data_IF_316927963118
#
_entry.id   IF_316927963118
#
_cell.length_a   1.000
_cell.length_b   1.000
_cell.length_c   1.000
_cell.angle_alpha   90.00
_cell.angle_beta   90.00
_cell.angle_gamma   90.00
#
_symmetry.space_group_name_H-M   'P 1'
#
loop_
_entity.id
_entity.type
_entity.pdbx_description
1 polymer ?
#
# COMPACT_ATOMS: atom_id res chain seq x y z
N UNK A 1 -22.54 -21.24 16.17
CA UNK A 1 -23.43 -20.23 15.68
C UNK A 1 -23.24 -19.61 14.62
N UNK A 2 -24.17 -19.53 13.31
CA UNK A 2 -23.99 -19.24 11.89
C UNK A 2 -24.54 -17.76 12.10
N UNK A 3 -23.13 -16.90 11.64
CA UNK A 3 -23.25 -15.81 11.48
C UNK A 3 -24.27 -14.91 10.32
N UNK A 4 -25.26 -14.99 10.85
CA UNK A 4 -26.33 -14.16 9.79
C UNK A 4 -25.60 -13.00 8.81
N UNK A 5 -26.03 -13.22 7.41
CA UNK A 5 -24.81 -12.27 6.70
C UNK A 5 -25.78 -11.19 6.65
N UNK A 6 -24.33 -10.43 7.19
CA UNK A 6 -25.27 -8.83 7.48
C UNK A 6 -23.90 -7.67 6.88
N UNK A 7 -24.32 -7.28 5.27
CA UNK A 7 -23.09 -6.57 4.54
C UNK A 7 -22.70 -5.41 5.12
N UNK A 8 -23.53 -4.60 6.66
CA UNK A 8 -22.61 -4.09 7.29
C UNK A 8 -21.61 -4.35 8.12
N UNK A 9 -21.68 -5.57 8.20
CA UNK A 9 -20.69 -6.41 9.29
C UNK A 9 -19.54 -6.46 8.42
N UNK A 10 -19.64 -6.85 7.55
CA UNK A 10 -18.93 -7.51 6.53
C UNK A 10 -17.87 -6.19 5.90
N UNK A 11 -18.28 -5.06 5.27
CA UNK A 11 -17.76 -3.78 4.91
C UNK A 11 -17.19 -2.94 6.29
N UNK A 12 -17.41 -3.46 7.49
CA UNK A 12 -16.76 -2.78 8.30
C UNK A 12 -15.69 -3.54 9.09
N UNK A 13 -15.32 -5.14 8.69
CA UNK A 13 -14.63 -5.60 9.19
C UNK A 13 -13.48 -5.88 8.05
N UNK A 14 -13.66 -5.47 6.24
CA UNK A 14 -12.40 -5.06 5.57
C UNK A 14 -12.30 -3.82 5.95
N UNK A 15 -13.08 -2.50 6.18
CA UNK A 15 -12.70 -1.36 6.36
C UNK A 15 -11.56 -1.25 8.10
N UNK A 16 -12.06 -1.93 8.67
CA UNK A 16 -10.55 -2.43 9.93
C UNK A 16 -9.62 -3.47 9.87
N UNK A 17 -10.03 -4.44 8.93
CA UNK A 17 -8.67 -5.59 9.06
C UNK A 17 -8.85 -5.83 7.28
N UNK A 18 -9.04 -4.70 6.64
CA UNK A 18 -8.70 -5.36 4.92
C UNK A 18 -6.81 -5.75 4.45
N UNK A 19 -6.74 -4.85 5.35
CA UNK A 19 -5.03 -4.93 4.80
C UNK A 19 -4.37 -6.33 5.05
N UNK A 20 -5.22 -7.10 6.58
CA UNK A 20 -4.80 -8.19 7.04
C UNK A 20 -4.71 -9.40 6.23
N UNK A 21 -5.89 -8.84 5.02
CA UNK A 21 -6.03 -9.90 3.88
C UNK A 21 -4.71 -10.56 3.39
N UNK A 22 -3.88 -9.68 3.16
CA UNK A 22 -2.70 -9.78 2.61
C UNK A 22 -1.92 -10.56 3.14
N UNK A 23 -1.84 -11.31 4.03
CA UNK A 23 -0.94 -12.06 5.12
C UNK A 23 -1.41 -13.50 4.95
N UNK A 24 -2.75 -13.77 4.19
CA UNK A 24 -2.85 -15.20 4.40
C UNK A 24 -3.19 -15.36 2.75
N UNK A 25 -1.98 -16.23 2.29
CA UNK A 25 -1.86 -16.57 1.38
C UNK A 25 -3.29 -16.58 0.04
N UNK A 26 -4.18 -17.85 0.31
CA UNK A 26 -5.06 -17.79 -0.50
C UNK A 26 -6.11 -16.92 -0.67
N UNK A 27 -6.02 -16.03 -0.03
CA UNK A 27 -6.68 -14.38 0.05
C UNK A 27 -5.66 -13.32 -1.22
N UNK A 28 -4.51 -13.45 -1.08
CA UNK A 28 -3.57 -12.58 -2.00
C UNK A 28 -3.35 -12.96 -3.43
N UNK A 29 -3.47 -14.60 -2.93
CA UNK A 29 -3.70 -15.10 -4.22
C UNK A 29 -4.94 -14.55 -5.47
N UNK A 30 -5.92 -14.26 -4.58
CA UNK A 30 -7.21 -13.72 -5.22
C UNK A 30 -7.31 -12.44 -5.40
N UNK A 31 -6.69 -11.15 -4.46
CA UNK A 31 -6.32 -10.22 -4.72
C UNK A 31 -5.48 -9.19 -5.67
N UNK A 32 -4.27 -10.60 -6.12
CA UNK A 32 -3.64 -10.33 -7.31
C UNK A 32 -4.69 -10.75 -8.64
N UNK A 33 -5.42 -11.63 -8.38
CA UNK A 33 -5.74 -12.38 -9.52
C UNK A 33 -7.11 -11.19 -10.22
N UNK A 34 -7.71 -10.77 -9.11
CA UNK A 34 -8.88 -9.61 -9.16
C UNK A 34 -8.21 -8.29 -9.17
N UNK A 35 -6.81 -8.40 -9.40
CA UNK A 35 -6.34 -6.52 -9.52
C UNK A 35 -6.19 -5.57 -11.15
N UNK A 36 -7.25 -4.50 -10.85
CA UNK A 36 -7.22 -4.16 -11.84
C UNK A 36 -6.13 -2.57 -11.87
N UNK A 37 -5.52 -2.42 -13.08
CA UNK A 37 -4.76 -1.14 -13.17
C UNK A 37 -5.50 -0.31 -13.20
N UNK A 38 -5.31 1.21 -12.61
CA UNK A 38 -5.62 2.38 -12.86
C UNK A 38 -4.58 3.26 -13.49
N UNK A 39 -4.95 3.59 -15.16
CA UNK A 39 -4.01 3.62 -15.58
C UNK A 39 -3.78 5.21 -15.78
N UNK A 40 -2.42 6.18 -15.87
CA UNK A 40 -2.03 6.94 -16.30
C UNK A 40 -2.94 7.94 -17.85
N UNK A 41 -3.49 8.62 -18.04
CA UNK A 41 -3.98 9.06 -19.11
C UNK A 41 -3.03 8.67 -20.31
N UNK A 42 -3.68 8.19 -21.16
CA UNK A 42 -2.60 7.77 -22.15
C UNK A 42 -1.02 6.44 -22.01
N UNK A 43 -1.39 6.10 -20.89
CA UNK A 43 -0.42 4.94 -20.15
C UNK A 43 -1.00 3.54 -20.83
N UNK A 44 -0.06 2.22 -21.16
CA UNK A 44 -0.07 1.16 -21.43
C UNK A 44 -0.24 0.76 -20.18
N UNK A 45 -1.45 -0.57 -20.32
CA UNK A 45 -1.43 -1.06 -18.82
C UNK A 45 -0.21 -1.73 -18.81
N UNK A 46 -0.06 -1.58 -16.87
CA UNK A 46 0.86 -2.39 -16.21
C UNK A 46 0.75 -3.31 -15.75
N UNK A 47 1.71 -3.97 -15.42
CA UNK A 47 1.19 -5.09 -14.27
C UNK A 47 1.84 -5.01 -12.96
N UNK A 48 1.47 -5.06 -11.74
CA UNK A 48 1.74 -5.19 -10.08
C UNK A 48 2.94 -5.91 -10.37
N UNK A 49 4.16 -5.26 -9.80
CA UNK A 49 4.99 -6.20 -8.97
C UNK A 49 4.31 -7.52 -8.06
N UNK A 50 3.25 -7.51 -7.83
CA UNK A 50 2.61 -8.33 -7.04
C UNK A 50 1.99 -9.50 -7.88
N UNK A 51 1.86 -8.93 -9.24
CA UNK A 51 1.41 -10.07 -9.91
C UNK A 51 3.12 -11.47 -10.64
N UNK A 52 4.43 -10.94 -9.90
CA UNK A 52 5.02 -11.87 -10.14
C UNK A 52 5.74 -12.74 -8.72
N UNK A 53 4.72 -13.67 -9.01
CA UNK A 53 5.14 -15.14 -8.07
C UNK A 53 6.21 -15.68 -7.68
N UNK A 54 8.02 -14.89 -8.10
CA UNK A 54 8.62 -15.33 -7.77
C UNK A 54 9.27 -13.89 -7.13
N UNK A 55 8.51 -13.16 -7.15
CA UNK A 55 9.24 -11.63 -6.46
C UNK A 55 8.63 -12.01 -5.00
N UNK A 56 10.15 -11.62 -3.97
CA UNK A 56 10.34 -12.07 -2.72
C UNK A 56 9.32 -11.31 -1.77
N UNK A 57 8.68 -11.07 -1.09
CA UNK A 57 7.58 -10.51 -0.35
C UNK A 57 6.48 -10.14 -0.74
N UNK A 58 5.93 -10.79 -2.16
CA UNK A 58 4.42 -10.56 -2.41
C UNK A 58 3.82 -10.80 -1.81
N UNK A 59 3.34 -11.64 -1.08
CA UNK A 59 2.67 -12.25 -0.03
C UNK A 59 3.25 -11.85 1.43
N UNK A 60 3.05 -11.04 2.49
CA UNK A 60 3.57 -10.62 3.42
C UNK A 60 3.40 -11.75 4.22
N UNK A 61 3.75 -12.02 5.13
CA UNK A 61 4.11 -13.17 6.48
C UNK A 61 4.24 -12.86 7.76
N UNK A 62 4.34 -11.09 7.65
CA UNK A 62 4.31 -11.07 9.38
C UNK A 62 4.18 -9.56 9.06
N UNK A 63 3.56 -9.16 10.12
CA UNK A 63 2.75 -7.49 10.66
C UNK A 63 3.69 -6.97 11.54
N UNK A 64 4.14 -5.58 11.31
CA UNK A 64 4.63 -4.83 11.92
C UNK A 64 4.00 -3.45 12.68
N UNK A 65 3.44 -3.25 13.48
CA UNK A 65 3.00 -1.90 13.53
C UNK A 65 3.85 -0.40 13.80
N UNK A 66 3.82 0.38 13.31
CA UNK A 66 4.80 1.25 12.89
C UNK A 66 4.43 2.82 13.73
N UNK A 67 5.29 2.86 15.01
CA UNK A 67 4.54 4.37 15.77
C UNK A 67 5.36 5.68 14.62
N UNK A 68 4.72 6.22 14.37
CA UNK A 68 5.35 7.73 14.01
C UNK A 68 5.39 8.43 15.25
N UNK A 69 6.20 9.76 15.10
CA UNK A 69 6.73 10.94 15.76
C UNK A 69 5.66 11.71 15.87
N UNK A 70 4.83 12.47 17.01
CA UNK A 70 4.04 13.09 17.10
C UNK A 70 4.44 14.71 17.88
N UNK A 71 5.07 15.93 16.87
CA UNK A 71 5.65 16.55 18.17
C UNK A 71 7.23 16.03 18.33
N UNK A 72 7.28 16.36 19.36
CA UNK A 72 9.30 16.35 20.04
C UNK A 72 9.04 15.61 20.73
N UNK A 73 7.84 14.67 21.33
CA UNK A 73 8.32 13.54 22.56
C UNK A 73 7.93 12.39 22.53
N UNK A 74 7.61 11.85 21.38
CA UNK A 74 7.28 10.66 21.01
C UNK A 74 8.33 9.88 20.58
N UNK A 75 8.46 8.39 20.93
CA UNK A 75 9.30 7.55 20.18
C UNK A 75 8.79 7.22 18.94
N UNK A 76 9.55 7.09 18.10
CA UNK A 76 9.32 6.73 16.49
C UNK A 76 9.73 5.41 16.54
N UNK A 77 9.29 4.56 15.96
CA UNK A 77 9.84 3.44 15.22
C UNK A 77 11.05 3.91 14.06
N UNK A 78 12.42 3.57 13.62
CA UNK A 78 12.75 3.98 12.72
C UNK A 78 13.49 2.56 11.91
N UNK A 79 12.97 2.44 10.74
CA UNK A 79 13.46 1.49 9.90
C UNK A 79 14.27 2.18 9.64
N UNK A 80 15.75 1.51 9.67
CA UNK A 80 17.21 2.12 8.59
C UNK A 80 16.79 1.29 7.22
N UNK A 81 16.90 2.06 6.57
CA UNK A 81 16.39 1.24 4.60
C UNK A 81 17.68 0.42 4.35
N UNK A 82 18.93 0.45 5.30
CA UNK A 82 19.45 -0.86 4.78
C UNK A 82 19.50 -2.00 4.99
N UNK A 83 18.37 -1.80 6.03
CA UNK A 83 17.25 -3.37 6.93
C UNK A 83 16.32 -3.47 6.35
N UNK A 84 15.86 -2.80 5.42
CA UNK A 84 14.05 -3.10 4.95
C UNK A 84 14.37 -4.59 4.71
N UNK A 85 13.19 -5.76 5.16
CA UNK A 85 13.35 -6.85 4.91
C UNK A 85 11.67 -6.73 4.24
N UNK A 86 11.53 -7.08 2.95
CA UNK A 86 10.80 -7.74 1.89
C UNK A 86 9.61 -8.46 2.68
N UNK A 87 8.12 -8.71 2.32
CA UNK A 87 7.40 -9.35 3.52
C UNK A 87 7.04 -8.80 4.66
N UNK A 88 6.93 -7.91 4.97
CA UNK A 88 6.78 -7.56 6.61
C UNK A 88 5.71 -6.50 5.94
N UNK A 89 4.32 -6.44 6.47
CA UNK A 89 3.53 -5.55 6.40
C UNK A 89 3.28 -4.62 7.51
N UNK A 90 3.84 -3.30 7.25
CA UNK A 90 4.05 -2.46 8.44
C UNK A 90 2.51 -1.59 8.30
N UNK A 91 1.71 -1.49 9.43
CA UNK A 91 0.54 -0.94 9.68
C UNK A 91 1.07 0.33 10.75
N UNK A 92 0.72 1.54 10.09
CA UNK A 92 1.02 2.78 11.11
C UNK A 92 0.15 2.71 12.09
N UNK A 93 0.55 3.14 13.54
CA UNK A 93 -0.27 3.29 14.62
C UNK A 93 -0.85 4.74 14.69
N UNK A 94 -0.94 5.63 14.13
CA UNK A 94 -1.33 6.78 13.61
C UNK A 94 -2.91 6.81 13.09
N UNK A 95 -4.14 6.85 13.93
CA UNK A 95 -5.30 7.05 13.26
C UNK A 95 -5.74 8.20 12.27
N UNK A 96 -4.52 9.58 12.24
CA UNK A 96 -4.66 10.63 11.32
C UNK A 96 -3.89 10.21 9.58
N UNK A 97 -2.84 8.97 9.97
CA UNK A 97 -2.46 8.08 8.29
C UNK A 97 -3.37 8.22 7.23
N UNK A 98 -4.24 9.30 6.90
CA UNK A 98 -5.18 9.42 6.34
C UNK A 98 -5.35 8.93 4.73
N UNK A 99 -4.02 8.75 4.25
CA UNK A 99 -3.26 8.32 3.01
C UNK A 99 -3.30 6.77 2.53
N UNK A 100 -2.76 6.37 3.58
CA UNK A 100 -2.58 4.31 3.85
C UNK A 100 -2.88 3.68 4.72
N UNK A 101 -3.38 2.58 4.56
CA UNK A 101 -3.60 1.79 6.46
C UNK A 101 -2.26 0.91 6.47
N UNK A 102 -2.00 0.45 5.19
CA UNK A 102 -0.49 -0.06 5.23
C UNK A 102 0.39 0.09 4.20
N UNK A 103 1.83 -0.23 4.49
CA UNK A 103 2.94 -0.60 3.35
C UNK A 103 3.87 -2.28 3.42
N UNK A 104 4.70 -2.17 2.25
CA UNK A 104 5.35 -3.14 2.97
C UNK A 104 6.68 -3.45 1.13
N UNK A 105 7.18 -3.68 1.53
CA UNK A 105 8.40 -3.96 0.25
C UNK A 105 8.35 -5.37 -0.31
N UNK A 106 8.19 -5.23 -1.62
CA UNK A 106 8.47 -6.44 -2.53
C UNK A 106 9.45 -6.43 -3.41
N UNK A 107 10.71 -7.46 -3.67
CA UNK A 107 11.47 -7.49 -4.36
C UNK A 107 11.78 -8.26 -5.14
N UNK A 108 12.10 -7.96 -6.76
CA UNK A 108 12.51 -8.84 -7.74
C UNK A 108 13.91 -9.20 -8.19
N UNK A 109 13.97 -10.20 -8.12
CA UNK A 109 15.80 -10.31 -8.84
C UNK A 109 15.61 -10.38 -10.23
N UNK A 110 16.32 -9.33 -10.88
CA UNK A 110 16.06 -9.45 -12.32
C UNK A 110 17.26 -10.83 -12.67
N UNK A 111 17.05 -10.72 -13.91
CA UNK A 111 17.95 -11.92 -14.66
C UNK A 111 19.23 -11.58 -14.67
N UNK A 112 20.41 -11.83 -14.31
CA UNK A 112 21.50 -11.67 -14.85
C UNK A 112 21.50 -11.66 -16.55
N UNK A 113 21.84 -10.81 -17.12
CA UNK A 113 22.19 -10.93 -18.80
C UNK A 113 23.73 -10.53 -18.96
N UNK A 114 24.42 -10.66 -17.89
CA UNK A 114 26.04 -10.64 -18.12
C UNK A 114 26.75 -11.44 -16.92
N UNK A 115 27.27 -12.13 -16.84
CA UNK A 115 28.07 -13.08 -16.44
C UNK A 115 28.87 -12.34 -15.65
N UNK A 116 29.38 -11.21 -15.16
CA UNK A 116 29.16 -10.35 -13.88
C UNK A 116 28.69 -9.82 -13.33
N UNK A 117 28.55 -10.76 -11.86
CA UNK A 117 27.76 -10.54 -10.94
C UNK A 117 27.74 -8.82 -10.31
N UNK A 118 26.90 -8.03 -10.46
CA UNK A 118 27.11 -6.82 -9.81
C UNK A 118 26.24 -7.27 -8.53
N UNK A 119 26.60 -6.56 -7.55
CA UNK A 119 26.51 -6.54 -6.22
C UNK A 119 24.95 -6.34 -5.71
N UNK A 120 24.28 -5.44 -6.95
CA UNK A 120 22.73 -5.14 -6.85
C UNK A 120 21.61 -5.47 -7.96
N UNK A 121 21.98 -6.91 -8.14
CA UNK A 121 20.47 -7.08 -9.12
C UNK A 121 19.16 -6.85 -9.05
N UNK A 122 18.95 -6.70 -7.99
CA UNK A 122 17.50 -6.68 -7.31
C UNK A 122 16.79 -5.24 -7.44
N UNK A 123 15.47 -5.41 -7.79
CA UNK A 123 14.45 -4.49 -8.05
C UNK A 123 13.55 -4.19 -6.86
N UNK A 124 13.55 -3.15 -5.89
CA UNK A 124 12.88 -3.19 -5.03
C UNK A 124 11.40 -2.22 -5.36
N UNK A 125 10.32 -2.45 -4.87
CA UNK A 125 8.79 -1.91 -5.09
C UNK A 125 8.29 -1.39 -3.76
N UNK A 126 7.92 -0.15 -3.45
CA UNK A 126 7.16 -0.24 -1.85
C UNK A 126 5.87 -0.36 -2.70
N UNK A 127 4.98 -1.43 -1.63
CA UNK A 127 3.77 -1.20 -2.17
C UNK A 127 2.65 -0.75 -1.19
N UNK A 128 2.00 0.46 -0.90
CA UNK A 128 1.01 1.09 -0.23
C UNK A 128 0.06 0.58 0.00
N UNK A 129 -0.78 0.24 0.52
CA UNK A 129 -2.00 -0.50 0.60
C UNK A 129 -3.28 0.43 1.47
N UNK A 130 -4.60 0.89 0.59
CA UNK A 130 -5.59 1.48 1.30
C UNK A 130 -6.99 1.11 0.81
N UNK A 131 -7.45 0.90 2.52
CA UNK A 131 -8.92 0.25 2.22
C UNK A 131 -9.61 1.83 2.21
N UNK A 132 -10.54 1.96 1.44
CA UNK A 132 -11.39 2.91 0.87
C UNK A 132 -12.84 3.16 1.70
N UNK A 133 -13.03 4.12 2.51
CA UNK A 133 -14.44 4.33 3.22
C UNK A 133 -14.88 5.24 2.80
N UNK A 134 -16.22 5.03 2.84
CA UNK A 134 -17.39 5.81 2.34
C UNK A 134 -16.93 8.02 2.61
N UNK A 135 -16.57 7.75 3.85
CA UNK A 135 -16.41 9.11 4.57
C UNK A 135 -15.21 9.76 3.88
N UNK A 136 -14.33 8.93 2.96
CA UNK A 136 -13.01 9.37 2.88
C UNK A 136 -13.28 10.76 1.96
N UNK A 137 -12.32 11.85 2.52
CA UNK A 137 -12.46 13.20 1.61
C UNK A 137 -11.15 13.14 0.11
N UNK A 138 -11.44 14.10 -0.56
CA UNK A 138 -10.65 14.19 -1.69
C UNK A 138 -8.64 14.11 -0.91
N UNK A 139 -8.40 14.05 -1.94
CA UNK A 139 -6.75 13.52 -1.40
C UNK A 139 -6.49 14.79 -1.99
N UNK A 140 -5.62 15.71 -1.13
CA UNK A 140 -5.13 17.05 -1.36
C UNK A 140 -3.04 16.85 -1.64
N UNK A 141 -2.50 17.42 -1.95
CA UNK A 141 -1.17 18.00 -2.02
C UNK A 141 -0.63 18.07 -0.29
N UNK A 142 -1.70 18.54 0.47
CA UNK A 142 -1.42 19.17 1.55
C UNK A 142 -0.89 17.65 2.31
N UNK A 143 -2.18 16.64 2.33
CA UNK A 143 -1.99 15.19 3.06
C UNK A 143 -1.55 14.37 2.40
N UNK A 144 -0.38 14.43 0.91
CA UNK A 144 0.33 13.61 1.03
C UNK A 144 1.54 14.41 1.08
N UNK A 145 2.02 15.64 1.50
CA UNK A 145 3.33 16.01 1.88
C UNK A 145 3.22 15.98 3.12
N UNK A 146 1.89 16.17 3.98
CA UNK A 146 2.66 15.47 5.47
C UNK A 146 2.32 13.87 5.74
N UNK A 147 2.00 12.55 4.67
CA UNK A 147 2.38 11.25 4.60
C UNK A 147 4.04 11.45 4.34
N UNK A 148 4.45 12.28 3.39
CA UNK A 148 5.50 11.80 2.76
C UNK A 148 6.32 12.91 3.95
N UNK A 149 6.64 13.57 4.66
CA UNK A 149 6.80 13.81 5.94
C UNK A 149 7.46 12.95 6.78
N UNK A 150 5.83 11.85 7.25
CA UNK A 150 6.31 10.97 8.03
C UNK A 150 6.81 9.53 7.81
N UNK A 151 6.90 9.76 6.46
CA UNK A 151 7.70 8.40 5.72
C UNK A 151 9.17 9.22 6.06
N UNK A 152 9.52 10.26 5.81
CA UNK A 152 10.79 10.57 6.17
C UNK A 152 11.39 10.67 7.50
N UNK A 153 10.13 10.10 8.63
CA UNK A 153 10.77 10.53 10.14
C UNK A 153 10.34 8.89 10.33
N UNK A 154 9.74 7.96 9.84
CA UNK A 154 10.04 6.33 9.89
C UNK A 154 11.32 5.86 8.91
N UNK A 155 11.71 6.10 8.46
CA UNK A 155 13.02 5.60 7.44
C UNK A 155 14.20 6.66 7.12
N UNK A 156 15.03 5.99 8.07
CA UNK A 156 16.82 6.81 7.66
C UNK A 156 17.42 6.04 6.53
N UNK A 157 17.01 7.37 5.99
CA UNK A 157 17.36 6.66 4.22
C UNK A 157 16.77 7.17 3.32
N UNK A 158 15.33 7.13 3.37
CA UNK A 158 14.21 7.68 2.31
C UNK A 158 14.27 8.76 1.42
N UNK A 159 15.42 9.19 1.34
CA UNK A 159 15.79 10.01 -0.27
C UNK A 159 16.47 9.45 -1.35
N UNK A 160 17.39 8.60 -0.40
CA UNK A 160 18.15 7.58 -1.04
C UNK A 160 17.64 6.61 -2.01
N UNK A 161 16.34 6.28 -0.75
CA UNK A 161 15.75 5.21 -1.11
C UNK A 161 14.78 5.30 -2.42
N UNK A 162 14.02 6.90 -2.49
CA UNK A 162 13.29 7.06 -3.28
C UNK A 162 13.73 6.90 -4.77
N UNK A 163 14.75 7.32 -4.43
CA UNK A 163 15.57 7.64 -6.22
C UNK A 163 15.71 6.12 -6.55
N UNK A 164 15.71 4.93 -6.19
CA UNK A 164 16.23 4.02 -6.79
C UNK A 164 14.90 2.43 -6.52
N UNK A 165 14.01 3.02 -6.14
CA UNK A 165 12.87 1.96 -5.95
C UNK A 165 11.57 2.28 -6.43
N UNK A 166 10.71 1.52 -6.78
CA UNK A 166 9.09 1.95 -7.50
C UNK A 166 8.23 2.17 -6.63
N UNK A 167 7.17 2.56 -6.65
CA UNK A 167 6.12 2.66 -5.82
C UNK A 167 4.67 2.69 -6.56
N UNK A 168 3.77 1.96 -5.82
CA UNK A 168 2.80 0.74 -6.17
C UNK A 168 1.54 1.66 -5.40
N UNK A 169 0.18 1.97 -5.98
CA UNK A 169 -0.91 1.88 -4.42
C UNK A 169 -1.68 0.61 -4.75
N UNK A 170 -2.46 0.36 -3.99
CA UNK A 170 -3.12 -0.95 -3.90
C UNK A 170 -4.60 -0.56 -3.31
N UNK A 171 -5.67 -0.35 -4.16
CA UNK A 171 -6.84 0.12 -3.19
C UNK A 171 -7.65 -1.57 -2.96
N UNK A 172 -7.82 -2.04 -1.76
CA UNK A 172 -8.94 -2.98 -1.20
C UNK A 172 -10.23 -2.21 -0.94
N UNK A 173 -10.84 -2.80 -1.90
CA UNK A 173 -11.96 -2.07 -1.80
C UNK A 173 -13.36 -2.99 -1.51
N UNK A 174 -14.20 -2.94 -0.54
CA UNK A 174 -15.21 -3.73 0.20
C UNK A 174 -16.63 -3.62 -1.38
N UNK A 175 -16.97 -4.71 -2.24
CA UNK A 175 -18.16 -4.69 -2.62
C UNK A 175 -19.10 -3.51 -2.77
N UNK A 176 -19.66 -3.09 -1.73
CA UNK A 176 -20.68 -2.49 -1.24
C UNK A 176 -20.09 -1.10 -1.13
N UNK A 177 -18.73 -0.72 -1.83
CA UNK A 177 -18.09 0.88 -1.74
C UNK A 177 -18.27 0.85 -3.61
N UNK A 178 -18.17 2.60 -3.18
CA UNK A 178 -17.90 3.13 -5.02
C UNK A 178 -16.79 2.86 -5.53
N UNK A 179 -17.12 2.19 -6.68
CA UNK A 179 -16.24 1.50 -7.78
C UNK A 179 -15.05 3.11 -8.08
N UNK A 180 -13.77 2.12 -8.37
CA UNK A 180 -12.08 3.04 -8.14
C UNK A 180 -12.16 2.69 -9.43
N UNK A 181 -13.30 3.78 -10.70
CA UNK A 181 -13.13 3.11 -12.13
C UNK A 181 -12.06 4.21 -13.12
N UNK A 182 -11.22 5.30 -11.80
CA UNK A 182 -10.17 6.00 -11.90
C UNK A 182 -8.81 6.18 -11.13
N UNK A 183 -7.76 6.53 -11.67
CA UNK A 183 -6.69 6.73 -11.03
C UNK A 183 -6.99 7.81 -9.98
N UNK A 184 -6.34 7.69 -8.66
CA UNK A 184 -6.97 8.86 -8.22
C UNK A 184 -5.72 10.08 -8.11
N UNK A 185 -6.43 11.30 -8.17
CA UNK A 185 -5.67 12.38 -8.05
C UNK A 185 -5.22 13.17 -6.94
N UNK A 186 -4.04 13.27 -6.91
CA UNK A 186 -3.89 14.63 -5.83
C UNK A 186 -4.21 16.07 -6.03
N UNK A 187 -5.02 16.32 -5.25
CA UNK A 187 -5.51 17.73 -5.70
C UNK A 187 -4.37 19.04 -5.39
N UNK A 188 -3.95 19.57 -6.26
CA UNK A 188 -2.98 20.96 -5.73
C UNK A 188 -4.07 21.85 -6.31
N UNK A 189 -3.78 22.77 -4.70
CA UNK A 189 -4.51 24.31 -5.30
C UNK A 189 -3.90 25.28 -5.90
N UNK A 190 -4.87 25.94 -6.30
CA UNK A 190 -4.96 27.22 -7.11
C UNK A 190 -3.67 28.05 -6.74
N UNK A 191 -2.64 28.39 -7.67
CA UNK A 191 -1.35 29.05 -7.31
C UNK A 191 -0.80 28.40 -6.37
N UNK A 192 -0.72 27.23 -6.38
CA UNK A 192 0.28 27.06 -5.54
C UNK A 192 1.47 26.51 -5.40
N UNK A 193 2.52 27.06 -5.30
CA UNK A 193 3.83 26.99 -5.18
C UNK A 193 5.04 26.59 -4.31
N UNK A 194 5.11 26.12 -3.10
CA UNK A 194 5.42 25.56 -2.01
C UNK A 194 5.78 24.18 -2.95
N UNK A 195 7.13 24.05 -2.95
CA UNK A 195 8.11 22.74 -3.19
C UNK A 195 7.52 22.02 -2.60
N UNK A 196 7.14 21.89 -1.53
CA UNK A 196 6.60 19.98 -0.87
C UNK A 196 5.34 19.92 -1.29
N UNK A 197 4.50 20.83 -1.82
CA UNK A 197 3.44 20.60 -2.37
C UNK A 197 3.53 19.90 -4.10
N UNK A 198 4.58 20.41 -4.11
CA UNK A 198 4.93 20.13 -5.74
C UNK A 198 5.39 18.61 -5.80
N UNK A 199 6.27 18.59 -5.08
CA UNK A 199 7.05 17.48 -4.62
C UNK A 199 5.97 16.12 -4.32
N UNK A 200 5.09 16.36 -3.60
CA UNK A 200 3.80 16.12 -3.09
C UNK A 200 3.10 15.18 -4.35
N UNK A 201 2.48 16.48 -4.98
CA UNK A 201 2.14 16.14 -6.96
C UNK A 201 2.34 15.57 -7.83
N UNK A 202 4.26 15.71 -7.82
CA UNK A 202 5.00 14.35 -8.64
C UNK A 202 5.40 13.34 -8.04
N UNK A 203 5.22 13.08 -6.78
CA UNK A 203 5.16 11.85 -5.90
C UNK A 203 3.72 10.97 -6.23
N UNK A 204 3.24 11.66 -6.52
CA UNK A 204 1.40 10.94 -6.39
C UNK A 204 1.42 10.34 -7.60
N UNK A 205 1.85 10.92 -8.79
CA UNK A 205 1.76 11.43 -10.02
C UNK A 205 2.17 10.01 -10.92
N UNK A 206 3.63 9.84 -10.23
CA UNK A 206 4.60 8.57 -10.54
C UNK A 206 4.22 7.43 -10.06
N UNK A 207 3.10 7.38 -8.90
CA UNK A 207 2.84 6.46 -8.32
C UNK A 207 2.17 5.22 -9.22
N UNK A 208 2.27 3.54 -9.65
CA UNK A 208 1.26 3.21 -10.39
C UNK A 208 0.20 2.57 -9.52
N UNK A 209 -0.83 2.67 -9.78
CA UNK A 209 -2.37 2.48 -9.14
C UNK A 209 -2.88 1.19 -9.22
N UNK A 210 -3.26 0.16 -8.26
CA UNK A 210 -4.16 -0.59 -8.74
C UNK A 210 -5.71 -0.82 -7.75
N UNK A 211 -6.49 -1.49 -8.11
CA UNK A 211 -7.82 -1.54 -7.12
C UNK A 211 -7.98 -3.42 -7.51
N UNK A 212 -8.72 -3.11 -5.98
CA UNK A 212 -9.04 -5.14 -5.79
C UNK A 212 -10.65 -4.77 -5.55
N UNK A 213 -11.47 -5.47 -5.83
CA UNK A 213 -13.09 -5.49 -5.42
C UNK A 213 -12.52 -7.02 -4.71
N UNK A 214 -13.35 -6.85 -2.69
CA UNK A 214 -13.30 -7.75 -2.25
C UNK A 214 -14.25 -8.02 -2.14
N UNK A 215 -15.04 -8.96 -2.80
CA UNK A 215 -16.74 -9.29 -2.83
C UNK A 215 -16.63 -10.79 -1.70
N UNK A 216 -18.44 -10.98 -1.19
CA UNK A 216 -18.47 -11.72 -0.02
C UNK A 216 -17.51 -13.11 -0.06
N UNK A 217 -17.33 -13.56 -0.42
CA UNK A 217 -16.35 -14.66 -0.51
C UNK A 217 -15.00 -14.73 0.09
N UNK A 218 -14.32 -13.53 -0.52
CA UNK A 218 -13.25 -13.47 -0.14
C UNK A 218 -13.22 -12.26 1.73
N UNK A 219 -13.98 -11.80 1.42
CA UNK A 219 -14.45 -11.40 2.87
C UNK A 219 -14.57 -12.65 3.47
N UNK A 220 -15.19 -13.55 3.39
CA UNK A 220 -15.45 -15.06 4.70
C UNK A 220 -14.59 -15.62 4.58
N UNK A 221 -13.52 -15.69 3.56
CA UNK A 221 -12.13 -16.48 3.36
C UNK A 221 -11.46 -15.89 4.34
N UNK A 222 -11.36 -14.25 4.73
CA UNK A 222 -10.50 -12.92 5.18
C UNK A 222 -11.16 -13.29 6.89
N UNK A 223 -12.42 -13.78 6.92
CA UNK A 223 -13.22 -13.34 8.47
C UNK A 223 -12.58 -15.03 9.57
N UNK A 224 -12.99 -16.31 8.36
CA UNK A 224 -12.38 -17.51 8.77
C UNK A 224 -11.00 -17.41 9.20
N UNK A 225 -10.00 -16.63 8.17
CA UNK A 225 -8.65 -16.51 8.88
C UNK A 225 -8.27 -15.74 9.55
N UNK A 226 -8.98 -14.99 10.06
CA UNK A 226 -8.88 -14.06 11.47
C UNK A 226 -9.60 -15.31 12.67
N UNK A 227 -10.48 -15.61 12.39
CA UNK A 227 -11.22 -15.81 13.89
C UNK A 227 -10.34 -17.12 13.56
N UNK A 228 -9.87 -18.52 13.03
CA UNK A 228 -9.26 -19.64 13.19
C UNK A 228 -7.87 -19.44 14.16
N UNK A 229 -6.91 -18.18 14.12
CA UNK A 229 -6.40 -17.82 14.75
C UNK A 229 -6.36 -17.38 16.73
N UNK A 230 -7.26 -17.65 17.57
CA UNK A 230 -7.83 -17.58 18.36
C UNK A 230 -8.94 -18.78 18.72
#
# INVERSE_FOLDING_TARGET
>A
MAWVYMPEHYKSLVEGFGVCALLHLPVAHEVVKKMKYLPKESSVTLESVLKNRNAYGWCPIRLQCVSFRIGDSGNSTVIPTKNIKPGILYIPTLFEFDVIDAFYFVEVLRPDTTGDVPKNNSRLTLVFVRVPRERDTALTTSRVAAFIRRMKECMDGWEQLTNEIAFEMLYLRHTSNVAINRRQTCALAIGETRREHLEAHAFWENMEQFEVELGDVLVDTLVNCITERW
#
